data_IF_168422955633
#
_entry.id   IF_168422955633
#
_cell.length_a   1.000
_cell.length_b   1.000
_cell.length_c   1.000
_cell.angle_alpha   90.00
_cell.angle_beta   90.00
_cell.angle_gamma   90.00
#
_symmetry.space_group_name_H-M   'P 1'
#
loop_
_entity.id
_entity.type
_entity.pdbx_description
1 polymer ?
#
# COMPACT_ATOMS: atom_id res chain seq x y z
N UNK A 1 7.97 11.73 -21.98
CA UNK A 1 7.67 12.57 -20.63
C UNK A 1 7.05 11.53 -20.01
N UNK A 2 7.16 11.69 -18.47
CA UNK A 2 6.54 11.30 -17.55
C UNK A 2 5.66 12.02 -17.13
N UNK A 3 4.39 11.09 -17.13
CA UNK A 3 3.33 12.20 -16.70
C UNK A 3 3.08 12.17 -14.95
N UNK A 4 3.51 13.04 -14.50
CA UNK A 4 3.64 13.20 -12.51
C UNK A 4 2.11 13.62 -12.57
N UNK A 5 1.94 12.24 -12.01
CA UNK A 5 0.62 12.17 -11.11
C UNK A 5 0.77 13.91 -9.70
N UNK A 6 0.37 14.78 -10.21
CA UNK A 6 -0.77 15.97 -9.19
C UNK A 6 -1.79 15.03 -8.67
N UNK A 7 -1.83 15.07 -7.27
CA UNK A 7 -2.67 14.28 -6.39
C UNK A 7 -3.78 15.91 -6.14
N UNK A 8 -4.98 16.02 -6.27
CA UNK A 8 -5.36 17.25 -5.86
C UNK A 8 -4.97 16.95 -4.11
N UNK A 9 -4.64 17.58 -3.36
CA UNK A 9 -4.55 17.64 -1.67
C UNK A 9 -7.04 18.18 -1.56
N UNK A 10 -7.04 17.21 -1.83
CA UNK A 10 -8.56 17.28 -1.38
C UNK A 10 -8.75 17.39 -0.09
N UNK A 11 -8.77 19.10 0.46
CA UNK A 11 -8.79 19.45 1.89
C UNK A 11 -9.66 18.91 2.86
N UNK A 12 -10.93 18.40 2.16
CA UNK A 12 -11.95 17.70 3.13
C UNK A 12 -11.89 15.50 3.56
N UNK A 13 -10.60 15.23 3.05
CA UNK A 13 -10.34 13.86 3.76
C UNK A 13 -9.55 14.11 4.87
N UNK A 14 -10.18 14.36 6.38
CA UNK A 14 -9.80 14.15 7.53
C UNK A 14 -9.89 12.54 7.88
N UNK A 15 -9.03 12.42 8.80
CA UNK A 15 -9.08 11.09 9.50
C UNK A 15 -10.35 10.69 10.69
N UNK A 16 -10.47 11.62 10.53
CA UNK A 16 -12.46 10.83 10.74
C UNK A 16 -13.26 10.86 10.04
N UNK A 17 -12.94 10.96 8.43
CA UNK A 17 -13.86 10.44 7.60
C UNK A 17 -13.51 8.39 7.59
N UNK A 18 -12.63 7.82 7.81
CA UNK A 18 -12.49 6.96 7.88
C UNK A 18 -12.94 5.96 8.67
N UNK A 19 -13.83 6.61 9.90
CA UNK A 19 -14.62 5.83 10.60
C UNK A 19 -15.83 5.45 10.62
N UNK A 20 -17.02 4.50 10.81
CA UNK A 20 -17.83 3.78 10.58
C UNK A 20 -19.11 5.40 10.43
N UNK A 21 -20.12 5.38 9.67
CA UNK A 21 -20.92 6.20 9.83
C UNK A 21 -21.19 7.00 8.58
N UNK A 22 -21.96 8.16 8.63
CA UNK A 22 -22.09 8.99 7.52
C UNK A 22 -21.26 10.42 6.95
N UNK A 23 -20.14 9.86 7.91
CA UNK A 23 -18.97 11.11 7.26
C UNK A 23 -18.18 10.36 5.83
N UNK A 24 -17.45 11.15 5.65
CA UNK A 24 -16.72 10.83 3.84
C UNK A 24 -17.98 9.93 2.76
N UNK A 25 -19.05 10.37 3.04
CA UNK A 25 -20.14 9.76 2.01
C UNK A 25 -19.55 9.57 0.79
N UNK A 26 -19.29 10.54 0.13
CA UNK A 26 -18.67 10.96 -0.75
C UNK A 26 -17.70 9.44 -1.38
N UNK A 27 -16.45 9.04 -0.38
CA UNK A 27 -15.91 8.24 -1.64
C UNK A 27 -16.50 6.87 -0.76
N UNK A 28 -17.01 6.55 0.04
CA UNK A 28 -17.35 5.35 0.38
C UNK A 28 -19.25 4.89 -0.42
N UNK A 29 -19.87 6.22 -0.86
CA UNK A 29 -20.68 5.43 -1.92
C UNK A 29 -19.78 5.28 -2.90
N UNK A 30 -19.01 6.00 -3.50
CA UNK A 30 -18.23 5.35 -4.79
C UNK A 30 -17.75 4.02 -4.63
N UNK A 31 -16.69 3.58 -3.54
CA UNK A 31 -16.23 2.45 -3.36
C UNK A 31 -17.58 1.12 -3.37
N UNK A 32 -18.45 1.50 -2.98
CA UNK A 32 -19.72 0.24 -2.86
C UNK A 32 -20.56 0.34 -4.41
N UNK A 33 -20.38 1.43 -5.02
CA UNK A 33 -20.91 1.58 -6.57
C UNK A 33 -19.90 0.94 -7.46
N UNK A 34 -18.31 0.87 -7.11
CA UNK A 34 -17.71 0.30 -7.65
C UNK A 34 -17.18 -1.55 -7.50
N UNK A 35 -17.76 -1.61 -6.07
CA UNK A 35 -17.80 -2.84 -6.12
C UNK A 35 -18.95 -3.96 -6.98
N UNK A 36 -20.13 -3.04 -6.53
CA UNK A 36 -21.14 -3.15 -7.20
C UNK A 36 -20.90 -3.74 -8.86
N UNK A 37 -20.52 -2.51 -9.88
CA UNK A 37 -20.35 -2.41 -11.27
C UNK A 37 -19.23 -3.67 -11.36
N UNK A 38 -18.14 -4.00 -10.51
CA UNK A 38 -17.40 -5.22 -10.97
C UNK A 38 -18.33 -6.60 -10.94
N UNK A 39 -19.11 -6.55 -10.01
CA UNK A 39 -19.89 -7.79 -9.59
C UNK A 39 -20.97 -7.86 -10.88
N UNK A 40 -21.51 -6.65 -11.33
CA UNK A 40 -22.62 -6.79 -12.64
C UNK A 40 -21.98 -6.84 -13.63
N UNK A 41 -20.65 -6.39 -14.00
CA UNK A 41 -19.54 -6.46 -15.32
C UNK A 41 -19.42 -8.31 -15.31
N UNK A 42 -19.30 -8.69 -14.28
CA UNK A 42 -17.85 -9.71 -14.18
C UNK A 42 -19.87 -11.38 -14.41
N UNK A 43 -20.82 -11.09 -13.76
CA UNK A 43 -21.90 -11.45 -14.16
C UNK A 43 -22.72 -11.73 -15.26
N UNK A 44 -22.46 -10.33 -15.60
CA UNK A 44 -23.70 -10.00 -16.59
C UNK A 44 -23.22 -9.29 -18.27
N UNK A 45 -21.74 -8.96 -18.01
CA UNK A 45 -21.67 -8.41 -19.25
C UNK A 45 -20.86 -9.54 -20.30
N UNK A 46 -21.48 -9.85 -21.23
CA UNK A 46 -21.29 -11.09 -21.76
C UNK A 46 -19.76 -10.98 -23.02
N UNK A 47 -20.28 -9.75 -23.03
CA UNK A 47 -18.65 -9.01 -24.15
C UNK A 47 -17.59 -9.51 -23.75
N UNK A 48 -17.76 -9.43 -22.52
CA UNK A 48 -16.38 -9.59 -21.57
C UNK A 48 -15.75 -11.30 -21.40
N UNK A 49 -16.66 -11.51 -22.03
CA UNK A 49 -16.57 -13.76 -21.78
C UNK A 49 -16.02 -13.91 -23.55
N UNK A 50 -14.74 -12.71 -24.26
CA UNK A 50 -14.21 -13.22 -25.45
C UNK A 50 -12.84 -13.87 -25.08
N UNK A 51 -12.33 -15.01 -26.09
CA UNK A 51 -10.88 -15.53 -26.10
C UNK A 51 -9.77 -14.24 -26.38
N UNK A 52 -9.26 -14.49 -25.97
CA UNK A 52 -7.95 -13.47 -25.75
C UNK A 52 -7.21 -13.54 -27.19
N UNK A 53 -7.30 -12.67 -27.99
CA UNK A 53 -6.83 -12.56 -29.38
C UNK A 53 -5.63 -11.28 -29.43
N UNK A 54 -4.51 -11.19 -30.54
CA UNK A 54 -2.97 -10.45 -30.60
C UNK A 54 -3.33 -9.21 -30.55
N UNK A 55 -4.76 -8.47 -30.92
CA UNK A 55 -4.67 -7.39 -30.46
C UNK A 55 -5.42 -6.87 -28.83
N UNK A 56 -5.46 -7.55 -28.09
CA UNK A 56 -5.74 -7.70 -26.70
C UNK A 56 -4.50 -7.95 -25.83
N UNK A 57 -3.69 -9.16 -26.37
CA UNK A 57 -2.48 -9.18 -26.08
C UNK A 57 -1.37 -8.36 -25.98
N UNK A 58 -1.09 -7.91 -27.27
CA UNK A 58 -0.15 -5.98 -27.04
C UNK A 58 -0.82 -5.11 -26.66
N UNK A 59 -1.91 -4.65 -26.66
CA UNK A 59 -2.51 -3.91 -26.01
C UNK A 59 -2.42 -4.00 -24.46
N UNK A 60 -2.36 -5.32 -23.80
CA UNK A 60 -2.28 -5.78 -22.38
C UNK A 60 -0.85 -5.50 -21.90
N UNK A 61 -0.36 -5.44 -22.53
CA UNK A 61 1.64 -5.35 -22.01
C UNK A 61 1.34 -4.22 -22.42
N UNK A 62 1.53 -3.15 -22.98
CA UNK A 62 1.35 -1.70 -23.40
C UNK A 62 0.82 -1.21 -22.59
N UNK A 63 -0.44 -1.99 -21.47
CA UNK A 63 -0.85 -1.04 -20.44
C UNK A 63 0.04 -1.60 -19.00
N UNK A 64 0.66 -2.79 -19.51
CA UNK A 64 1.27 -3.48 -17.80
C UNK A 64 2.22 -2.29 -18.07
N UNK A 65 2.85 -1.84 -19.08
CA UNK A 65 4.36 -1.28 -18.76
C UNK A 65 3.60 0.31 -18.41
N UNK A 66 3.07 0.75 -18.83
CA UNK A 66 2.36 1.94 -19.09
C UNK A 66 1.89 1.70 -16.94
N UNK A 67 1.47 1.80 -16.24
CA UNK A 67 1.34 1.10 -15.80
C UNK A 67 2.77 1.33 -14.30
N UNK A 68 3.34 0.23 -14.54
CA UNK A 68 4.90 0.37 -14.35
C UNK A 68 5.62 1.70 -14.39
N UNK A 69 5.60 2.39 -15.43
CA UNK A 69 5.89 3.55 -15.54
C UNK A 69 5.65 4.43 -14.96
N UNK A 70 3.84 4.59 -14.24
CA UNK A 70 3.62 5.88 -12.86
C UNK A 70 4.59 5.38 -11.91
N UNK A 71 5.68 6.28 -11.65
CA UNK A 71 6.01 6.66 -10.17
C UNK A 71 5.01 7.51 -9.55
N UNK A 72 4.89 6.99 -8.21
CA UNK A 72 3.97 7.46 -6.92
C UNK A 72 4.92 8.78 -6.74
N UNK A 73 4.34 9.90 -6.36
CA UNK A 73 4.46 11.23 -5.89
C UNK A 73 5.07 10.68 -4.29
N UNK A 74 6.23 10.57 -4.11
CA UNK A 74 6.90 10.43 -2.68
C UNK A 74 6.21 11.74 -2.02
N UNK A 75 5.91 11.67 -0.84
CA UNK A 75 5.44 13.06 0.41
C UNK A 75 6.91 12.56 0.95
N UNK A 76 7.30 13.98 1.35
CA UNK A 76 8.50 14.60 1.87
C UNK A 76 10.06 13.11 1.62
N UNK A 77 10.07 14.13 0.34
CA UNK A 77 11.81 13.62 -0.17
C UNK A 77 12.05 13.79 1.59
N UNK A 78 12.86 12.83 2.05
CA UNK A 78 14.28 13.16 3.11
C UNK A 78 14.94 12.91 1.72
N UNK A 79 16.00 14.20 1.96
CA UNK A 79 16.83 14.85 1.49
C UNK A 79 18.35 14.45 1.52
N UNK A 80 18.07 12.79 2.08
CA UNK A 80 19.12 12.02 2.23
C UNK A 80 19.70 11.09 0.92
N UNK A 81 20.77 10.93 0.39
CA UNK A 81 21.24 10.10 -0.26
C UNK A 81 20.99 10.79 -1.79
N UNK A 82 20.91 11.79 -2.42
CA UNK A 82 21.75 12.32 -3.52
C UNK A 82 23.25 13.23 -3.31
N UNK A 83 23.75 13.58 -2.19
CA UNK A 83 25.08 14.06 -2.25
C UNK A 83 26.04 13.09 -1.56
N UNK A 84 25.93 11.29 -1.40
CA UNK A 84 26.83 10.44 -1.38
C UNK A 84 27.90 10.44 -2.41
N UNK A 85 28.14 11.09 -3.35
CA UNK A 85 28.92 11.16 -4.19
C UNK A 85 30.22 12.24 -3.81
N UNK A 86 30.28 12.59 -2.67
CA UNK A 86 31.51 13.73 -2.18
C UNK A 86 32.25 12.45 -0.80
N UNK A 87 31.44 11.25 -0.40
CA UNK A 87 32.26 10.19 0.63
C UNK A 87 33.25 9.95 0.87
N UNK A 88 34.42 9.95 -0.60
CA UNK A 88 35.49 9.15 -0.82
C UNK A 88 36.57 9.92 0.00
N UNK A 89 36.17 10.87 0.69
CA UNK A 89 37.82 11.31 1.38
C UNK A 89 37.63 11.85 2.62
N UNK A 90 36.40 10.81 3.27
CA UNK A 90 36.36 10.66 4.89
C UNK A 90 37.47 9.99 5.20
N UNK A 91 38.60 10.21 5.60
CA UNK A 91 39.77 9.84 6.53
C UNK A 91 39.31 8.96 7.81
N UNK A 92 38.70 7.79 7.36
CA UNK A 92 38.15 6.84 8.80
C UNK A 92 39.31 6.64 9.92
N UNK A 93 40.34 6.63 9.76
CA UNK A 93 41.33 6.75 10.97
C UNK A 93 41.71 7.72 11.84
N UNK A 94 41.81 8.74 10.62
CA UNK A 94 41.58 10.32 11.86
C UNK A 94 40.29 10.65 12.45
N UNK A 95 39.22 10.46 11.59
CA UNK A 95 37.46 9.74 12.57
C UNK A 95 37.78 9.23 13.53
N UNK A 96 38.31 7.94 13.55
CA UNK A 96 38.68 6.96 14.57
C UNK A 96 39.20 7.46 15.82
N UNK A 97 40.58 8.54 15.22
CA UNK A 97 41.47 9.01 16.47
C UNK A 97 40.41 9.91 17.12
N UNK A 98 39.91 10.84 16.49
CA UNK A 98 38.65 11.78 17.06
C UNK A 98 38.15 11.15 17.56
N UNK A 99 37.28 10.47 17.27
CA UNK A 99 36.40 9.59 18.43
C UNK A 99 36.93 8.89 19.34
N UNK A 100 37.80 7.89 19.36
CA UNK A 100 38.63 7.91 20.69
C UNK A 100 39.17 8.79 22.27
N UNK A 101 39.19 10.29 21.63
CA UNK A 101 39.15 11.18 22.40
C UNK A 101 38.45 11.73 23.11
N UNK A 102 37.49 11.95 22.61
CA UNK A 102 35.79 12.44 22.78
C UNK A 102 34.74 11.80 22.98
N UNK A 103 34.53 10.42 23.71
CA UNK A 103 33.15 9.65 24.10
C UNK A 103 33.29 9.88 25.32
N UNK A 104 32.51 10.82 25.58
CA UNK A 104 31.51 10.41 26.91
C UNK A 104 31.11 9.22 26.74
N UNK A 105 31.45 8.28 27.29
CA UNK A 105 30.98 6.77 27.68
C UNK A 105 29.49 6.90 27.73
N UNK A 106 28.86 7.91 28.26
CA UNK A 106 27.42 8.22 28.91
C UNK A 106 26.68 8.30 27.58
N UNK A 107 26.73 8.84 26.40
CA UNK A 107 25.71 8.92 25.28
C UNK A 107 24.65 7.47 25.10
N UNK A 108 25.26 6.89 24.81
CA UNK A 108 24.52 5.25 24.58
C UNK A 108 24.32 4.59 26.21
N UNK A 109 24.60 5.03 27.31
CA UNK A 109 24.51 5.01 28.22
C UNK A 109 23.00 5.15 28.53
N UNK A 110 21.95 6.27 28.20
CA UNK A 110 20.88 6.71 28.70
C UNK A 110 19.97 6.75 27.05
N UNK A 111 20.66 5.85 26.82
CA UNK A 111 19.18 5.15 25.69
C UNK A 111 18.40 4.69 26.59
N UNK A 112 17.11 5.08 25.93
CA UNK A 112 15.51 3.93 26.24
C UNK A 112 16.15 2.72 26.18
N UNK A 113 15.63 1.43 26.65
CA UNK A 113 15.72 -0.11 25.45
C UNK A 113 14.71 -0.15 24.75
N UNK A 114 13.61 0.74 24.05
CA UNK A 114 12.91 1.00 23.10
C UNK A 114 13.69 1.70 21.92
N UNK A 115 14.23 2.49 21.99
CA UNK A 115 15.21 3.14 21.35
C UNK A 115 16.22 1.96 20.73
N UNK A 116 16.79 1.52 21.74
CA UNK A 116 18.41 0.92 21.39
C UNK A 116 17.80 0.06 20.96
N UNK A 117 16.35 -0.72 20.72
CA UNK A 117 15.77 -2.19 19.96
C UNK A 117 15.58 -1.40 18.81
N UNK A 118 14.70 -0.14 18.05
CA UNK A 118 14.98 0.21 17.10
C UNK A 118 16.18 0.30 16.15
N UNK A 119 16.81 0.92 17.21
CA UNK A 119 18.05 1.53 16.71
C UNK A 119 19.14 0.17 16.22
N UNK A 120 18.73 -1.01 17.00
CA UNK A 120 19.25 -1.85 16.43
C UNK A 120 18.56 -3.23 15.53
N UNK A 121 17.77 -3.10 15.22
CA UNK A 121 16.94 -3.29 13.97
C UNK A 121 17.67 -2.67 12.93
N UNK A 122 17.38 -0.84 12.95
CA UNK A 122 17.95 -0.31 11.70
C UNK A 122 19.01 -1.01 11.68
N UNK A 123 20.44 -0.64 12.01
CA UNK A 123 21.51 -0.99 11.58
C UNK A 123 21.92 -2.19 11.36
N UNK A 124 21.21 -3.92 12.05
CA UNK A 124 21.47 -4.52 11.54
C UNK A 124 21.24 -5.23 10.42
N UNK A 125 19.68 -4.56 9.54
CA UNK A 125 19.43 -4.97 8.70
C UNK A 125 18.62 -6.30 8.89
N UNK A 126 17.73 -6.55 9.93
CA UNK A 126 17.59 -8.02 9.89
C UNK A 126 16.05 -7.79 8.84
N UNK A 127 16.27 -9.35 8.66
CA UNK A 127 15.47 -9.65 7.56
C UNK A 127 13.65 -9.65 7.87
N UNK A 128 13.27 -8.04 7.37
CA UNK A 128 11.85 -7.77 7.84
C UNK A 128 10.94 -8.63 7.35
N UNK A 129 11.37 -10.14 6.25
CA UNK A 129 10.12 -10.96 5.88
C UNK A 129 8.62 -10.86 6.75
N UNK A 130 8.59 -10.85 8.42
CA UNK A 130 7.85 -10.64 9.56
C UNK A 130 6.60 -9.67 8.84
N UNK A 131 7.30 -8.32 9.35
CA UNK A 131 7.09 -7.55 8.72
C UNK A 131 6.70 -6.93 7.69
N UNK A 132 7.35 -7.53 6.56
CA UNK A 132 6.54 -7.59 5.10
C UNK A 132 5.06 -8.41 4.69
N UNK A 133 5.10 -9.85 5.70
CA UNK A 133 3.90 -10.30 5.75
C UNK A 133 3.06 -9.76 6.55
N UNK A 134 3.22 -8.47 7.58
CA UNK A 134 1.96 -7.87 8.24
C UNK A 134 1.12 -6.77 7.48
N UNK A 135 2.26 -5.80 6.86
CA UNK A 135 1.82 -5.36 5.67
C UNK A 135 1.08 -5.69 4.30
N UNK A 136 1.37 -7.11 4.08
CA UNK A 136 0.46 -7.88 3.73
C UNK A 136 -0.76 -7.94 3.81
N UNK A 137 -1.02 -8.43 5.12
CA UNK A 137 -2.55 -8.37 5.94
C UNK A 137 -3.02 -7.22 5.67
N UNK A 138 -2.10 -6.04 6.34
CA UNK A 138 -3.09 -4.79 6.11
C UNK A 138 -3.19 -4.27 5.16
N UNK A 139 -2.85 -4.17 3.97
CA UNK A 139 -2.92 -3.86 2.51
C UNK A 139 -4.19 -4.93 2.38
N UNK A 140 -4.65 -6.14 2.88
CA UNK A 140 -5.43 -7.20 2.01
C UNK A 140 -4.80 -7.23 0.61
N UNK A 141 -4.10 -7.64 -0.14
CA UNK A 141 -3.46 -7.96 -1.55
C UNK A 141 -4.75 -8.58 -2.24
N UNK A 142 -4.95 -8.00 -3.45
CA UNK A 142 -5.89 -8.30 -4.55
C UNK A 142 -7.57 -8.28 -4.05
N UNK A 143 -7.49 -7.37 -2.52
CA UNK A 143 -8.85 -6.98 -1.80
C UNK A 143 -10.39 -7.42 -2.72
N UNK A 144 -10.44 -6.36 -3.96
CA UNK A 144 -11.55 -6.68 -4.89
C UNK A 144 -11.58 -7.30 -5.76
N UNK A 145 -10.62 -8.26 -6.43
CA UNK A 145 -10.60 -8.97 -7.33
C UNK A 145 -10.37 -10.64 -6.66
N UNK A 146 -9.44 -10.81 -5.74
CA UNK A 146 -9.98 -12.39 -5.26
C UNK A 146 -10.79 -13.47 -5.16
N UNK A 147 -11.90 -12.79 -4.59
CA UNK A 147 -13.38 -13.28 -4.60
C UNK A 147 -14.03 -13.37 -6.71
N UNK A 148 -13.32 -13.08 -7.51
CA UNK A 148 -13.81 -13.50 -8.69
C UNK A 148 -12.75 -14.11 -9.58
N UNK A 149 -11.27 -14.39 -8.73
CA UNK A 149 -10.13 -15.24 -9.56
C UNK A 149 -10.27 -16.71 -8.46
N UNK A 150 -10.59 -16.65 -7.21
CA UNK A 150 -10.95 -17.80 -6.41
C UNK A 150 -11.67 -18.98 -6.70
N UNK A 151 -11.06 -20.05 -7.41
CA UNK A 151 -12.05 -20.90 -7.40
C UNK A 151 -13.00 -21.42 -6.57
N UNK A 152 -14.47 -21.34 -7.42
CA UNK A 152 -15.90 -21.54 -7.05
C UNK A 152 -16.26 -21.01 -5.41
N UNK A 153 -15.57 -19.56 -5.56
CA UNK A 153 -16.14 -19.05 -4.55
C UNK A 153 -17.37 -18.73 -4.65
N UNK A 154 -17.92 -17.87 -5.38
CA UNK A 154 -19.22 -17.63 -4.98
C UNK A 154 -19.95 -18.51 -5.87
N UNK A 155 -21.34 -19.63 -4.95
CA UNK A 155 -22.09 -20.47 -5.15
C UNK A 155 -23.23 -19.80 -5.72
N UNK A 156 -23.68 -21.29 -7.01
CA UNK A 156 -24.36 -20.51 -8.04
C UNK A 156 -25.73 -19.96 -8.02
N UNK A 157 -26.20 -19.98 -6.48
CA UNK A 157 -27.30 -19.22 -6.28
C UNK A 157 -27.26 -17.79 -5.87
N UNK A 158 -26.14 -17.58 -5.96
CA UNK A 158 -25.24 -15.87 -5.46
C UNK A 158 -25.06 -15.32 -7.22
N UNK A 159 -25.31 -16.32 -7.96
CA UNK A 159 -25.23 -15.54 -9.59
C UNK A 159 -26.06 -14.92 -10.40
N UNK A 160 -26.87 -14.01 -9.33
CA UNK A 160 -27.67 -13.17 -10.13
C UNK A 160 -27.68 -11.69 -9.59
N UNK A 161 -28.27 -10.46 -10.61
CA UNK A 161 -28.27 -9.01 -10.36
C UNK A 161 -28.46 -8.79 -9.42
N UNK A 162 -29.45 -9.13 -8.29
CA UNK A 162 -29.66 -8.96 -6.83
C UNK A 162 -28.97 -9.16 -5.43
N UNK A 163 -28.62 -10.17 -5.85
CA UNK A 163 -27.19 -10.98 -5.14
C UNK A 163 -26.27 -9.98 -4.34
N UNK A 164 -26.03 -10.10 -3.22
CA UNK A 164 -25.66 -8.73 -2.71
C UNK A 164 -24.35 -9.36 -2.39
N UNK A 165 -23.82 -11.11 -2.65
CA UNK A 165 -22.40 -11.66 -2.43
C UNK A 165 -21.35 -10.91 -2.06
N UNK A 166 -20.69 -9.57 -2.96
CA UNK A 166 -19.58 -8.79 -2.90
C UNK A 166 -19.65 -7.54 -1.52
N UNK A 167 -20.34 -7.78 -0.56
CA UNK A 167 -20.82 -7.60 0.72
C UNK A 167 -20.28 -8.12 1.88
N UNK A 168 -20.35 -9.27 1.51
CA UNK A 168 -19.57 -10.25 2.86
C UNK A 168 -19.05 -9.68 3.74
N UNK A 169 -17.78 -9.39 2.88
CA UNK A 169 -16.66 -9.12 3.52
C UNK A 169 -17.24 -7.54 4.13
N UNK A 170 -17.71 -7.17 4.55
CA UNK A 170 -17.80 -5.73 4.91
C UNK A 170 -18.07 -6.35 6.40
N UNK A 171 -17.72 -5.90 7.21
CA UNK A 171 -17.55 -5.68 8.56
C UNK A 171 -17.89 -4.32 9.62
N UNK A 172 -19.18 -4.14 10.40
CA UNK A 172 -19.06 -2.85 10.88
C UNK A 172 -17.99 -2.84 12.04
N UNK A 173 -16.44 -1.44 11.98
CA UNK A 173 -16.06 -1.70 13.17
C UNK A 173 -17.07 -2.10 14.38
N UNK A 174 -16.65 -2.45 15.48
CA UNK A 174 -17.07 -2.73 17.16
C UNK A 174 -17.38 -1.63 17.34
N UNK A 175 -18.60 -1.04 17.42
CA UNK A 175 -19.14 0.49 17.82
C UNK A 175 -18.65 -0.50 19.48
N UNK A 176 -18.05 0.11 20.29
CA UNK A 176 -18.19 0.23 21.72
C UNK A 176 -19.35 0.11 22.62
N UNK A 177 -20.78 -0.04 22.00
CA UNK A 177 -21.71 -0.40 22.88
C UNK A 177 -22.81 -1.87 22.50
N UNK A 178 -22.30 -2.97 23.08
CA UNK A 178 -22.85 -3.88 23.64
C UNK A 178 -22.11 -4.85 24.76
#
# INVERSE_FOLDING_TARGET
MRKKLVLPLSIGRGFSSWDDGSDGHEWKSRALAEKRLLALTYLGDVNKRVQIHDAIRLRGEVNKQAIRACELPTFFQTKETNEAENLQEIDYHSLLSMIEGEFEVDTLAHIAPSDANFLKTEFLQCDDSAEVKLLGQWSNLRRDTADYNNYASIPDGERNAWSAWYLRNVRPGKTEND
#
